data_IF_622577451697
#
_entry.id   IF_622577451697
#
_cell.length_a   1.000
_cell.length_b   1.000
_cell.length_c   1.000
_cell.angle_alpha   90.00
_cell.angle_beta   90.00
_cell.angle_gamma   90.00
#
_symmetry.space_group_name_H-M   'P 1'
#
loop_
_entity.id
_entity.type
_entity.pdbx_description
1 polymer ?
#
# COMPACT_ATOMS: atom_id res chain seq x y z
N UNK A 1 -7.31 16.51 18.18
CA UNK A 1 -6.17 16.56 17.20
C UNK A 1 -5.85 15.17 17.25
N UNK A 2 -4.90 14.94 18.47
CA UNK A 2 -4.24 13.79 18.57
C UNK A 2 -5.06 12.26 18.40
N UNK A 3 -6.31 12.42 18.73
CA UNK A 3 -7.06 10.86 18.79
C UNK A 3 -7.14 10.93 17.31
N UNK A 4 -7.92 12.00 16.57
CA UNK A 4 -8.65 11.88 15.19
C UNK A 4 -7.01 11.34 13.99
N UNK A 5 -5.86 11.82 14.11
CA UNK A 5 -4.73 11.84 13.13
C UNK A 5 -4.45 10.56 13.53
N UNK A 6 -4.42 9.86 14.43
CA UNK A 6 -4.48 8.30 14.96
C UNK A 6 -5.29 7.40 14.57
N UNK A 7 -6.71 7.57 14.38
CA UNK A 7 -7.75 6.93 14.13
C UNK A 7 -8.32 7.22 12.67
N UNK A 8 -8.38 8.56 12.06
CA UNK A 8 -8.93 8.56 10.70
C UNK A 8 -9.15 6.99 9.78
N UNK A 9 -8.40 6.21 9.76
CA UNK A 9 -8.62 5.27 8.94
C UNK A 9 -9.71 4.25 10.02
N UNK A 10 -9.92 4.10 10.76
CA UNK A 10 -10.81 3.59 11.96
C UNK A 10 -12.16 4.30 11.16
N UNK A 11 -12.31 5.66 11.21
CA UNK A 11 -13.31 6.46 10.88
C UNK A 11 -13.91 6.46 9.79
N UNK A 12 -12.86 6.02 8.44
CA UNK A 12 -13.09 5.73 7.46
C UNK A 12 -13.85 4.22 6.73
N UNK A 13 -13.21 2.86 8.12
CA UNK A 13 -13.76 2.12 7.89
C UNK A 13 -15.16 2.01 9.00
N UNK A 14 -15.71 2.75 9.21
CA UNK A 14 -17.17 3.32 10.18
C UNK A 14 -17.71 3.78 8.71
N UNK A 15 -17.45 4.79 8.42
CA UNK A 15 -17.77 5.29 7.08
C UNK A 15 -18.34 4.53 6.30
N UNK A 16 -17.44 3.33 5.94
CA UNK A 16 -17.68 2.48 4.67
C UNK A 16 -18.78 1.38 4.86
N UNK A 17 -18.99 1.28 6.06
CA UNK A 17 -20.08 -0.17 6.60
C UNK A 17 -21.20 0.83 6.88
N UNK A 18 -21.14 2.40 7.11
CA UNK A 18 -22.40 3.05 6.76
C UNK A 18 -22.93 3.11 5.63
N UNK A 19 -22.05 3.53 4.57
CA UNK A 19 -22.46 3.73 3.50
C UNK A 19 -22.57 2.31 2.79
N UNK A 20 -22.16 1.36 2.94
CA UNK A 20 -22.72 -0.17 2.75
C UNK A 20 -24.58 -0.02 2.65
N UNK A 21 -24.41 -0.08 3.86
CA UNK A 21 -25.81 0.32 4.03
C UNK A 21 -26.98 0.94 3.24
N UNK A 22 -26.47 2.33 3.39
CA UNK A 22 -27.10 3.25 2.42
C UNK A 22 -27.21 2.78 1.02
N UNK A 23 -26.14 2.15 0.33
CA UNK A 23 -25.97 1.59 -0.86
C UNK A 23 -26.65 0.48 -0.53
N UNK A 24 -27.02 -0.36 -0.07
CA UNK A 24 -27.81 -1.45 0.12
C UNK A 24 -29.30 -0.83 -0.06
N UNK A 25 -29.74 -0.42 0.76
CA UNK A 25 -31.65 -0.06 1.24
C UNK A 25 -31.87 1.06 0.23
N UNK A 26 -31.04 2.19 -0.28
CA UNK A 26 -31.44 3.35 -0.92
C UNK A 26 -30.48 3.80 -1.96
N UNK A 27 -29.72 2.59 -2.47
CA UNK A 27 -28.82 3.11 -3.90
C UNK A 27 -29.67 3.06 -5.29
N UNK A 28 -30.99 2.24 -5.33
CA UNK A 28 -31.61 1.69 -6.38
C UNK A 28 -32.41 3.61 -7.25
N UNK A 29 -32.24 4.52 -5.95
CA UNK A 29 -32.89 5.80 -6.31
C UNK A 29 -31.37 6.61 -6.63
N UNK A 30 -30.21 6.62 -6.92
CA UNK A 30 -29.18 6.69 -7.26
C UNK A 30 -28.45 6.75 -8.94
N UNK A 31 -28.14 7.52 -9.53
CA UNK A 31 -27.98 6.98 -10.83
C UNK A 31 -26.47 6.20 -11.11
N UNK A 32 -26.31 5.36 -12.30
CA UNK A 32 -25.84 4.42 -12.51
C UNK A 32 -24.02 5.26 -12.23
N UNK A 33 -23.78 5.88 -12.88
CA UNK A 33 -22.93 6.82 -12.91
C UNK A 33 -22.29 6.69 -11.24
N UNK A 34 -23.03 7.70 -10.65
CA UNK A 34 -22.91 8.18 -8.80
C UNK A 34 -22.65 6.52 -8.18
N UNK A 35 -23.42 5.96 -8.87
CA UNK A 35 -23.18 4.54 -7.99
C UNK A 35 -22.08 3.99 -7.87
N UNK A 36 -21.08 4.04 -9.26
CA UNK A 36 -19.73 3.82 -9.42
C UNK A 36 -18.77 4.23 -9.24
N UNK A 37 -18.83 5.61 -9.03
CA UNK A 37 -18.58 6.89 -8.60
C UNK A 37 -18.41 6.50 -6.54
N UNK A 38 -19.43 6.60 -6.34
CA UNK A 38 -19.18 6.46 -4.86
C UNK A 38 -18.98 4.58 -4.24
N UNK A 39 -19.22 3.74 -5.35
CA UNK A 39 -18.46 2.12 -4.84
C UNK A 39 -16.50 2.49 -5.13
N UNK A 40 -16.23 3.68 -5.92
CA UNK A 40 -15.11 4.18 -6.26
C UNK A 40 -14.11 4.71 -4.69
N UNK A 41 -15.26 5.55 -3.71
CA UNK A 41 -14.90 6.07 -3.07
C UNK A 41 -14.43 5.18 -1.85
N UNK A 42 -15.76 4.50 -1.68
CA UNK A 42 -16.03 3.40 -0.72
C UNK A 42 -14.62 2.34 -0.75
N UNK A 43 -14.28 1.77 -1.90
CA UNK A 43 -12.81 1.51 -2.26
C UNK A 43 -11.40 2.21 -1.64
N UNK A 44 -11.56 3.75 -1.78
CA UNK A 44 -10.39 4.26 -1.16
C UNK A 44 -10.66 4.25 0.46
N UNK A 45 -11.88 4.09 1.14
CA UNK A 45 -12.28 4.24 2.52
C UNK A 45 -11.61 2.67 2.91
N UNK A 46 -11.28 1.18 2.59
CA UNK A 46 -11.17 0.07 2.20
C UNK A 46 -9.84 0.09 2.21
N UNK A 47 -9.22 0.74 1.07
CA UNK A 47 -7.39 0.61 0.80
C UNK A 47 -6.98 1.56 1.93
N UNK A 48 -7.56 2.55 2.09
CA UNK A 48 -6.39 3.40 2.83
C UNK A 48 -7.30 2.17 4.52
N UNK A 49 -7.59 1.77 5.31
CA UNK A 49 -8.27 0.67 5.84
C UNK A 49 -6.99 -0.34 6.16
N UNK A 50 -6.71 -0.87 5.01
CA UNK A 50 -6.04 -2.02 4.84
C UNK A 50 -4.24 -1.60 4.95
N UNK A 51 -4.26 -0.10 4.38
CA UNK A 51 -2.91 0.17 4.88
C UNK A 51 -2.87 0.41 5.94
N UNK A 52 -3.62 1.02 6.62
CA UNK A 52 -2.93 1.71 8.30
C UNK A 52 -3.87 0.84 9.38
N UNK A 53 -5.29 0.30 9.01
CA UNK A 53 -5.83 -0.25 10.30
C UNK A 53 -5.48 -1.59 9.95
N UNK A 54 -5.92 -3.09 9.47
CA UNK A 54 -5.87 -3.65 9.43
C UNK A 54 -5.28 -4.59 8.20
N UNK A 55 -4.41 -5.39 7.52
CA UNK A 55 -3.41 -5.60 8.39
C UNK A 55 -2.66 -4.57 9.33
N UNK A 56 -2.59 -3.63 8.58
CA UNK A 56 -2.02 -2.15 8.53
C UNK A 56 -0.05 -2.21 8.78
N UNK A 57 0.16 -1.09 8.97
CA UNK A 57 1.81 -1.23 8.55
C UNK A 57 2.84 -0.52 7.58
N UNK A 58 1.53 0.05 6.55
CA UNK A 58 2.10 1.02 5.67
C UNK A 58 2.97 2.04 6.17
N UNK A 59 3.08 2.76 7.63
CA UNK A 59 3.66 4.00 8.07
C UNK A 59 5.28 3.02 8.04
N UNK A 60 5.40 1.71 8.56
CA UNK A 60 7.05 1.45 8.74
C UNK A 60 7.41 1.36 7.08
N UNK A 61 6.41 0.29 6.51
CA UNK A 61 7.01 0.31 5.12
C UNK A 61 7.20 1.80 4.54
N UNK A 62 6.84 2.63 4.68
CA UNK A 62 6.64 4.32 4.08
C UNK A 62 8.28 4.87 3.89
N UNK A 63 8.31 4.86 5.92
CA UNK A 63 9.50 5.52 6.02
C UNK A 63 10.71 5.05 6.53
N UNK A 64 10.64 3.44 6.75
CA UNK A 64 11.65 2.49 6.71
C UNK A 64 12.34 1.61 5.46
N UNK A 65 11.47 1.07 4.61
CA UNK A 65 11.78 0.28 4.04
C UNK A 65 11.76 1.19 2.51
N UNK A 66 10.81 1.86 2.25
CA UNK A 66 11.02 2.81 1.06
C UNK A 66 11.80 3.74 1.05
N UNK A 67 12.21 4.66 2.14
CA UNK A 67 12.29 5.72 1.97
C UNK A 67 13.83 5.70 2.68
N UNK A 68 13.82 4.83 3.97
CA UNK A 68 15.16 3.85 4.73
C UNK A 68 15.76 5.37 5.85
N UNK A 69 14.36 5.77 6.93
CA UNK A 69 14.82 6.65 7.62
C UNK A 69 15.18 5.70 8.62
N UNK A 70 15.95 6.29 9.46
CA UNK A 70 16.62 5.64 10.86
C UNK A 70 16.52 6.30 11.78
N UNK A 71 16.24 7.99 11.26
CA UNK A 71 16.94 8.65 12.48
C UNK A 71 15.32 8.87 13.19
N UNK A 72 14.12 9.40 12.76
CA UNK A 72 12.81 9.30 13.07
C UNK A 72 11.52 8.37 12.30
N UNK A 73 11.99 7.41 12.23
CA UNK A 73 11.27 6.47 11.71
C UNK A 73 9.83 6.75 11.52
N UNK A 74 9.45 6.84 13.13
CA UNK A 74 7.71 7.28 13.71
C UNK A 74 7.58 8.29 12.72
N UNK A 75 8.04 9.53 12.24
CA UNK A 75 7.21 10.31 11.95
C UNK A 75 7.74 11.09 10.59
N UNK A 76 9.11 10.43 9.66
CA UNK A 76 9.99 11.13 8.82
C UNK A 76 9.79 9.90 7.98
N UNK A 77 9.45 10.30 6.38
CA UNK A 77 9.08 11.66 6.19
C UNK A 77 7.68 11.64 6.11
N UNK A 78 6.94 10.50 6.66
CA UNK A 78 5.35 10.53 6.33
C UNK A 78 5.12 10.36 8.57
N UNK A 79 4.33 11.17 8.77
CA UNK A 79 3.70 11.07 10.02
C UNK A 79 2.09 11.05 9.98
N UNK A 80 1.69 10.75 11.34
CA UNK A 80 0.45 10.66 11.54
C UNK A 80 -0.78 11.76 11.00
N UNK A 81 -0.26 13.01 11.22
CA UNK A 81 -0.64 13.94 10.95
C UNK A 81 -0.93 14.32 9.46
N UNK A 82 0.58 13.92 8.97
CA UNK A 82 0.22 14.03 7.40
C UNK A 82 -0.54 13.61 6.59
N UNK A 83 -0.27 11.48 7.11
CA UNK A 83 -1.08 11.11 6.54
C UNK A 83 -2.51 10.70 6.60
N UNK A 84 -3.06 11.20 7.46
CA UNK A 84 -4.45 11.96 7.95
C UNK A 84 -5.02 12.59 7.00
N UNK A 85 -4.02 13.75 6.77
CA UNK A 85 -4.52 15.41 5.81
C UNK A 85 -4.05 14.57 4.40
N UNK A 86 -3.84 13.57 4.11
CA UNK A 86 -3.54 13.68 2.67
C UNK A 86 -4.37 12.92 1.96
N UNK A 87 -4.88 11.60 3.23
CA UNK A 87 -6.10 10.75 3.18
C UNK A 87 -7.21 11.17 2.96
N UNK A 88 -7.75 12.18 3.94
CA UNK A 88 -8.65 12.60 4.50
C UNK A 88 -9.49 13.97 3.88
N UNK A 89 -7.97 15.12 4.03
CA UNK A 89 -8.78 16.29 3.78
C UNK A 89 -8.46 16.50 2.49
N UNK A 90 -7.50 16.11 1.69
CA UNK A 90 -7.54 16.46 0.35
C UNK A 90 -7.74 15.26 -0.50
N UNK A 91 -7.56 13.68 -0.16
CA UNK A 91 -8.30 12.56 -1.26
C UNK A 91 -9.94 12.42 -1.49
N UNK A 92 -10.55 12.45 0.15
CA UNK A 92 -11.45 12.72 0.04
C UNK A 92 -12.71 13.53 -0.90
N UNK A 93 -12.05 14.65 -0.26
CA UNK A 93 -12.68 15.84 -1.60
C UNK A 93 -12.72 15.13 -2.87
N UNK A 94 -11.48 14.30 -3.34
CA UNK A 94 -11.24 14.76 -5.12
C UNK A 94 -12.16 13.67 -5.64
N UNK A 95 -12.33 12.45 -4.34
CA UNK A 95 -13.31 11.57 -5.14
C UNK A 95 -14.77 12.23 -4.32
N UNK A 96 -14.98 12.23 -3.83
CA UNK A 96 -16.25 13.43 -3.75
C UNK A 96 -16.73 14.61 -4.66
N UNK A 97 -15.91 15.17 -5.40
CA UNK A 97 -15.95 15.97 -6.33
C UNK A 97 -16.72 15.05 -7.80
N UNK A 98 -15.61 13.88 -7.70
CA UNK A 98 -16.30 12.89 -9.00
C UNK A 98 -17.20 12.60 -8.57
N UNK A 99 -17.89 12.52 -7.34
CA UNK A 99 -19.74 11.85 -7.00
C UNK A 99 -20.33 13.43 -7.29
N UNK A 100 -19.92 14.26 -6.61
CA UNK A 100 -20.92 15.56 -6.68
C UNK A 100 -21.01 15.97 -8.66
N UNK A 101 -19.74 15.75 -8.83
CA UNK A 101 -19.77 16.56 -10.21
C UNK A 101 -19.77 14.91 -11.40
N UNK A 102 -20.56 13.85 -11.03
CA UNK A 102 -20.62 12.96 -12.05
C UNK A 102 -20.96 13.07 -13.44
N UNK A 103 -21.43 14.24 -13.72
CA UNK A 103 -20.82 14.62 -15.72
C UNK A 103 -19.82 14.70 -15.97
N UNK A 104 -18.98 15.58 -15.04
CA UNK A 104 -17.48 15.45 -15.55
C UNK A 104 -16.94 14.23 -15.39
N UNK A 105 -16.96 13.26 -16.84
CA UNK A 105 -16.51 12.19 -16.74
C UNK A 105 -14.80 11.90 -17.00
N UNK A 106 -14.12 13.06 -17.09
CA UNK A 106 -12.55 12.93 -17.01
C UNK A 106 -12.40 12.84 -15.59
N UNK A 107 -13.14 14.05 -14.63
CA UNK A 107 -13.06 13.49 -12.92
C UNK A 107 -13.16 12.49 -12.93
N UNK A 108 -13.94 11.64 -12.78
CA UNK A 108 -14.44 10.50 -12.48
C UNK A 108 -13.39 9.52 -13.02
N UNK A 109 -13.09 9.59 -14.34
CA UNK A 109 -11.92 8.53 -15.14
C UNK A 109 -10.83 9.07 -14.37
N UNK A 110 -10.29 10.16 -13.95
CA UNK A 110 -9.08 10.58 -13.33
C UNK A 110 -9.49 9.54 -11.88
N UNK A 111 -10.62 9.30 -10.83
CA UNK A 111 -10.19 8.80 -9.81
C UNK A 111 -10.21 7.10 -9.87
N UNK A 112 -10.75 6.70 -11.14
CA UNK A 112 -10.23 4.91 -11.75
C UNK A 112 -8.63 4.83 -11.73
N UNK A 113 -7.92 6.07 -12.48
CA UNK A 113 -6.58 5.46 -12.94
C UNK A 113 -6.10 6.33 -11.83
N UNK A 114 -6.38 6.84 -10.89
CA UNK A 114 -5.71 6.27 -9.52
C UNK A 114 -5.58 5.55 -8.57
N UNK A 115 -6.99 4.83 -8.92
CA UNK A 115 -7.18 3.55 -8.15
C UNK A 115 -6.49 2.57 -8.89
N UNK A 116 -5.69 2.51 -10.33
CA UNK A 116 -5.15 1.64 -11.39
C UNK A 116 -3.37 1.48 -10.49
N UNK A 117 -3.51 2.86 -10.35
CA UNK A 117 -2.18 2.81 -10.14
C UNK A 117 -1.84 2.63 -8.47
N UNK A 118 -2.78 2.17 -7.86
CA UNK A 118 -2.95 1.59 -6.43
C UNK A 118 -2.35 -0.04 -6.69
N UNK A 119 -2.95 -0.46 -7.61
CA UNK A 119 -2.56 -1.70 -8.66
C UNK A 119 -1.24 -2.08 -8.96
N UNK A 120 -0.35 -0.91 -9.14
CA UNK A 120 0.98 -1.13 -9.95
C UNK A 120 1.78 -0.52 -8.63
N UNK A 121 1.24 -0.06 -8.07
CA UNK A 121 2.25 0.56 -6.69
C UNK A 121 2.42 -0.86 -5.52
N UNK A 122 0.99 -1.26 -4.92
CA UNK A 122 0.70 -2.47 -3.90
C UNK A 122 1.71 -4.18 -4.89
N UNK A 123 0.79 -3.96 -5.95
CA UNK A 123 0.63 -5.32 -6.78
C UNK A 123 2.26 -5.59 -7.30
N UNK A 124 3.45 -4.31 -7.33
CA UNK A 124 4.34 -4.91 -8.38
C UNK A 124 5.75 -4.23 -7.33
N UNK A 125 5.32 -2.43 -6.65
CA UNK A 125 6.36 -1.74 -6.59
C UNK A 125 6.79 -2.22 -4.67
N UNK A 126 5.84 -2.85 -4.06
CA UNK A 126 5.80 -2.66 -3.01
C UNK A 126 5.95 -3.94 -1.98
N UNK A 127 5.56 -4.65 -2.78
CA UNK A 127 5.80 -6.17 -3.09
C UNK A 127 7.07 -6.53 -3.32
N UNK A 128 7.54 -6.25 -4.71
CA UNK A 128 8.82 -6.51 -4.85
C UNK A 128 10.16 -5.49 -3.74
N UNK A 129 9.75 -4.40 -2.85
CA UNK A 129 10.67 -3.97 -2.03
C UNK A 129 10.27 -4.71 -0.67
N UNK A 130 9.26 -5.27 -0.53
CA UNK A 130 9.31 -6.10 0.58
C UNK A 130 9.16 -7.61 0.67
N UNK A 131 10.04 -7.69 -0.61
CA UNK A 131 9.99 -9.42 -0.76
C UNK A 131 8.89 -9.84 -0.23
N UNK A 132 7.39 -9.62 -0.87
CA UNK A 132 6.27 -10.66 -0.35
C UNK A 132 4.95 -10.75 -1.67
N UNK A 133 4.54 -11.69 -1.86
CA UNK A 133 3.15 -11.49 -2.55
C UNK A 133 2.47 -10.59 -2.10
N UNK A 134 2.03 -10.22 -0.62
CA UNK A 134 1.17 -9.06 -0.38
C UNK A 134 1.37 -8.28 0.56
N UNK A 135 0.97 -7.30 0.63
CA UNK A 135 1.29 -6.11 1.31
C UNK A 135 -0.48 -5.41 1.96
N UNK A 136 -0.45 -4.75 2.84
CA UNK A 136 -1.37 -3.91 3.05
C UNK A 136 -1.64 -2.59 2.03
N UNK A 137 -3.00 -3.15 1.80
CA UNK A 137 -3.77 -2.37 0.64
C UNK A 137 -4.01 -2.88 -0.91
N UNK A 138 -3.12 -4.37 -0.60
CA UNK A 138 -2.99 -5.02 -2.24
C UNK A 138 -4.54 -5.48 -2.63
N UNK A 139 -5.53 -5.69 -1.48
CA UNK A 139 -6.65 -6.59 -1.42
C UNK A 139 -7.61 -5.31 -1.97
N UNK A 140 -7.82 -4.47 -1.18
CA UNK A 140 -8.33 -3.15 -2.06
C UNK A 140 -8.23 -2.87 -3.14
N UNK A 141 -7.27 -2.97 -3.55
CA UNK A 141 -6.34 -2.41 -5.02
C UNK A 141 -6.56 -3.10 -6.39
N UNK A 142 -6.99 -4.84 -6.04
CA UNK A 142 -6.94 -5.84 -6.08
C UNK A 142 -8.78 -5.86 -6.88
N UNK A 143 -9.65 -6.09 -5.35
CA UNK A 143 -10.49 -6.70 -5.51
C UNK A 143 -11.58 -5.50 -5.71
N UNK A 144 -10.97 -4.32 -5.59
CA UNK A 144 -12.16 -2.74 -5.53
C UNK A 144 -12.19 -1.93 -6.36
N UNK A 145 -10.98 -1.76 -6.23
CA UNK A 145 -9.90 -0.81 -6.97
C UNK A 145 -9.87 -0.76 -8.76
N UNK A 146 -9.52 -2.33 -9.10
CA UNK A 146 -9.65 -2.65 -9.90
C UNK A 146 -10.71 -3.24 -10.56
N UNK A 147 -11.89 -4.00 -10.27
CA UNK A 147 -13.01 -4.57 -10.67
C UNK A 147 -14.03 -2.66 -11.10
N UNK A 148 -13.85 -2.28 -10.90
CA UNK A 148 -14.61 -0.67 -10.14
C UNK A 148 -14.19 -0.31 -11.33
N UNK A 149 -12.48 0.26 -11.06
CA UNK A 149 -12.44 0.95 -12.82
C UNK A 149 -12.24 0.48 -13.82
N UNK A 150 -12.44 -0.56 -14.37
CA UNK A 150 -13.13 -1.51 -15.25
C UNK A 150 -14.16 -1.12 -15.71
N UNK A 151 -14.74 -1.50 -14.59
CA UNK A 151 -16.55 -1.51 -15.14
C UNK A 151 -16.67 0.08 -15.34
N UNK A 152 -16.38 1.18 -14.59
CA UNK A 152 -16.21 2.30 -15.24
C UNK A 152 -16.02 2.55 -15.99
N UNK A 153 -14.90 2.27 -16.65
CA UNK A 153 -14.25 2.67 -18.09
C UNK A 153 -15.30 2.29 -19.05
N UNK A 154 -15.25 0.91 -18.73
CA UNK A 154 -16.60 -0.15 -19.81
C UNK A 154 -17.62 0.86 -19.85
N UNK A 155 -18.40 1.03 -18.85
CA UNK A 155 -19.56 2.01 -18.84
C UNK A 155 -19.80 3.17 -20.03
N UNK A 156 -18.67 3.80 -19.55
CA UNK A 156 -18.59 5.01 -19.98
C UNK A 156 -18.36 5.24 -21.77
N UNK A 157 -17.48 3.91 -21.88
CA UNK A 157 -17.27 3.64 -23.62
C UNK A 157 -18.42 3.38 -23.93
N UNK A 158 -18.77 2.38 -23.26
CA UNK A 158 -19.90 1.28 -23.97
C UNK A 158 -21.56 2.38 -24.50
N UNK A 159 -21.83 3.40 -23.58
CA UNK A 159 -22.54 4.07 -23.25
C UNK A 159 -22.27 5.78 -24.10
N UNK A 160 -21.33 5.70 -24.78
CA UNK A 160 -21.36 6.28 -25.71
C UNK A 160 -20.96 8.11 -24.91
N UNK A 161 -21.13 8.16 -23.25
CA UNK A 161 -20.75 9.19 -22.50
C UNK A 161 -19.31 9.81 -21.97
N UNK A 162 -17.98 9.06 -22.67
CA UNK A 162 -16.77 9.18 -22.47
C UNK A 162 -16.21 9.80 -24.15
N UNK A 163 -15.45 11.00 -24.44
CA UNK A 163 -15.03 11.40 -25.61
C UNK A 163 -13.62 11.12 -25.66
N UNK A 164 -12.48 10.94 -26.47
CA UNK A 164 -11.06 10.99 -26.49
C UNK A 164 -10.96 11.76 -25.46
N UNK A 165 -11.06 13.11 -25.26
CA UNK A 165 -10.70 13.99 -24.65
C UNK A 165 -10.68 13.55 -23.12
N UNK A 166 -11.89 13.27 -22.47
CA UNK A 166 -12.03 12.54 -21.01
C UNK A 166 -11.03 11.42 -20.74
N UNK A 167 -10.59 10.60 -21.86
CA UNK A 167 -9.73 10.10 -21.75
C UNK A 167 -8.51 10.64 -20.92
N UNK A 168 -7.95 11.73 -21.49
CA UNK A 168 -6.61 12.26 -21.74
C UNK A 168 -6.81 13.30 -20.50
N UNK A 169 -7.97 14.31 -20.35
CA UNK A 169 -7.96 15.00 -19.09
C UNK A 169 -7.90 14.28 -17.98
N UNK A 170 -8.59 13.03 -17.98
CA UNK A 170 -8.92 11.62 -16.66
C UNK A 170 -7.47 11.61 -16.81
N UNK A 171 -6.20 10.89 -17.28
CA UNK A 171 -4.60 11.11 -17.44
C UNK A 171 -3.97 12.15 -16.75
N UNK A 172 -4.61 13.31 -17.48
CA UNK A 172 -3.37 14.53 -17.13
C UNK A 172 -4.20 14.61 -15.60
N UNK A 173 -5.33 14.88 -14.84
CA UNK A 173 -6.24 15.05 -13.80
C UNK A 173 -5.41 13.88 -12.72
N UNK A 174 -4.98 12.36 -12.79
CA UNK A 174 -4.82 11.80 -12.07
C UNK A 174 -3.68 11.85 -11.36
N UNK A 175 -2.55 12.51 -12.96
CA UNK A 175 -1.36 12.80 -12.46
C UNK A 175 -1.27 13.91 -11.48
N UNK A 176 -1.78 15.08 -11.82
CA UNK A 176 -2.37 16.20 -11.21
C UNK A 176 -2.38 15.89 -9.55
N UNK A 177 -3.40 15.20 -9.47
CA UNK A 177 -3.78 14.65 -8.09
C UNK A 177 -2.15 13.95 -7.30
N UNK A 178 -2.02 12.80 -7.83
CA UNK A 178 -1.23 12.08 -7.51
C UNK A 178 0.20 13.05 -6.86
N UNK A 179 0.42 14.37 -7.92
CA UNK A 179 1.49 15.32 -6.91
C UNK A 179 0.67 16.26 -6.02
N UNK A 180 -0.87 16.71 -6.55
CA UNK A 180 -0.79 17.70 -5.39
C UNK A 180 -1.56 17.23 -3.75
N UNK A 181 -2.00 16.16 -4.01
CA UNK A 181 -2.91 15.46 -3.23
C UNK A 181 -1.94 14.48 -1.95
N UNK A 182 -1.11 13.55 -2.76
CA UNK A 182 0.47 13.04 -2.63
C UNK A 182 1.55 13.52 -2.00
N UNK A 183 2.42 13.82 -3.50
CA UNK A 183 3.48 13.89 -3.27
C UNK A 183 4.36 15.09 -2.62
N UNK A 184 3.51 16.36 -3.03
CA UNK A 184 3.53 17.73 -2.92
C UNK A 184 3.48 17.64 -1.40
N UNK A 185 2.29 17.44 -0.69
CA UNK A 185 2.05 17.60 0.91
C UNK A 185 3.31 17.13 2.01
N UNK A 186 3.66 15.57 0.79
CA UNK A 186 4.94 15.02 1.78
C UNK A 186 6.22 15.41 1.72
N UNK A 187 6.29 16.09 0.62
CA UNK A 187 7.64 16.70 0.21
C UNK A 187 7.65 18.29 0.96
N UNK A 188 6.66 19.02 1.43
CA UNK A 188 6.70 20.03 2.00
C UNK A 188 6.40 20.35 3.55
N UNK A 189 5.65 18.93 3.87
CA UNK A 189 5.30 19.09 5.24
C UNK A 189 6.24 17.91 6.14
N UNK A 190 7.13 17.24 5.35
CA UNK A 190 7.66 16.02 5.98
C UNK A 190 8.51 16.49 7.04
N UNK A 191 8.92 16.26 8.60
CA UNK A 191 9.62 16.88 9.02
C UNK A 191 10.34 15.40 10.16
N UNK A 192 11.33 16.01 10.92
CA UNK A 192 11.72 14.84 11.85
C UNK A 192 11.43 15.16 13.40
N UNK A 193 11.05 16.44 13.41
CA UNK A 193 10.27 17.21 15.01
C UNK A 193 8.36 17.35 14.54
N UNK A 194 8.09 16.55 13.73
CA UNK A 194 6.58 16.55 13.62
C UNK A 194 6.04 15.72 14.67
N UNK A 195 4.97 16.83 15.60
CA UNK A 195 4.95 16.78 16.68
C UNK A 195 3.50 15.62 16.92
N UNK A 196 3.09 14.99 15.98
CA UNK A 196 2.02 13.97 15.81
C UNK A 196 2.99 12.36 15.08
N UNK A 197 3.72 11.79 15.52
CA UNK A 197 4.09 10.51 15.44
C UNK A 197 3.24 9.55 15.25
N UNK A 198 3.17 8.79 14.37
CA UNK A 198 2.86 7.27 14.33
C UNK A 198 2.99 6.50 15.85
N UNK A 199 2.36 5.36 16.19
CA UNK A 199 1.95 4.58 17.50
C UNK A 199 2.75 3.70 17.59
N UNK A 200 3.42 3.54 18.51
CA UNK A 200 4.27 1.60 18.14
C UNK A 200 3.99 1.01 17.63
N UNK A 201 2.23 0.87 17.93
CA UNK A 201 1.47 -0.55 17.34
C UNK A 201 1.15 -0.09 15.85
N UNK A 202 1.06 0.84 14.99
CA UNK A 202 1.11 1.50 13.64
C UNK A 202 2.52 0.86 13.10
N UNK A 203 3.24 1.11 13.92
CA UNK A 203 4.66 1.09 13.64
C UNK A 203 5.00 -0.47 13.07
N UNK A 204 4.19 -1.44 14.29
CA UNK A 204 4.58 -2.93 14.45
C UNK A 204 3.44 -3.71 13.07
N UNK A 205 2.86 -3.37 13.73
CA UNK A 205 1.40 -3.79 12.25
C UNK A 205 2.34 -4.53 10.98
N UNK A 206 1.50 -5.83 10.96
CA UNK A 206 1.67 -6.71 9.82
C UNK A 206 3.06 -7.15 10.14
N UNK A 207 3.90 -6.96 11.13
CA UNK A 207 4.86 -7.60 11.44
C UNK A 207 6.07 -6.60 10.86
N UNK A 208 5.69 -5.31 10.43
CA UNK A 208 6.89 -4.60 8.86
C UNK A 208 7.65 -4.09 9.87
N UNK A 209 7.66 -4.08 11.30
CA UNK A 209 9.33 -3.10 11.72
C UNK A 209 10.51 -4.45 11.60
N UNK A 210 10.01 -5.90 11.89
CA UNK A 210 10.41 -7.03 12.22
C UNK A 210 11.16 -7.38 10.21
N UNK A 211 10.08 -7.14 9.38
CA UNK A 211 10.75 -7.02 8.16
C UNK A 211 11.61 -6.38 7.67
N UNK A 212 11.24 -4.76 8.02
CA UNK A 212 12.36 -4.05 8.15
C UNK A 212 13.88 -3.98 8.25
N UNK A 213 14.05 -4.88 9.67
CA UNK A 213 15.07 -5.26 10.40
C UNK A 213 15.59 -6.48 9.16
N UNK A 214 15.06 -7.53 9.09
CA UNK A 214 15.61 -8.38 8.22
C UNK A 214 16.42 -7.97 6.84
N UNK A 215 15.32 -6.89 6.31
CA UNK A 215 15.81 -6.81 4.86
C UNK A 215 17.09 -5.71 4.93
N UNK A 216 17.37 -4.80 6.07
CA UNK A 216 18.02 -4.39 6.22
C UNK A 216 19.68 -4.96 6.57
N UNK A 217 19.76 -6.63 7.02
CA UNK A 217 20.88 -7.12 7.16
C UNK A 217 21.39 -7.81 5.98
N UNK A 218 22.70 -7.46 5.81
CA UNK A 218 23.35 -7.77 4.91
C UNK A 218 23.35 -9.84 4.67
N UNK A 219 22.99 -9.87 3.21
CA UNK A 219 22.62 -11.25 2.57
C UNK A 219 23.78 -12.21 3.39
N UNK A 220 23.43 -13.17 4.89
CA UNK A 220 24.40 -14.03 5.65
C UNK A 220 24.06 -14.82 3.89
N UNK A 221 25.36 -14.68 3.54
CA UNK A 221 26.07 -16.41 2.51
C UNK A 221 25.68 -16.99 3.64
N UNK A 222 24.76 -17.99 3.97
CA UNK A 222 24.47 -19.20 4.00
C UNK A 222 25.34 -20.09 4.16
N UNK A 223 26.65 -19.90 4.13
CA UNK A 223 27.75 -20.85 3.96
C UNK A 223 26.60 -22.35 3.86
N UNK A 224 26.55 -22.84 2.99
CA UNK A 224 26.21 -24.25 2.65
C UNK A 224 27.06 -25.30 3.70
N UNK A 225 26.70 -25.78 4.77
CA UNK A 225 27.11 -26.60 5.14
C UNK A 225 27.27 -27.62 3.72
N UNK A 226 28.46 -27.30 3.59
CA UNK A 226 29.29 -28.34 2.46
C UNK A 226 28.55 -29.81 3.32
N UNK A 227 27.97 -30.84 3.46
CA UNK A 227 27.38 -32.07 3.43
C UNK A 227 28.88 -32.52 3.41
N UNK A 228 29.97 -33.00 3.88
CA UNK A 228 31.41 -33.25 3.48
C UNK A 228 30.95 -34.79 3.57
N UNK A 229 30.49 -36.17 2.88
CA UNK A 229 30.20 -36.74 3.11
C UNK A 229 31.65 -37.57 3.57
N UNK A 230 32.17 -38.09 4.23
CA UNK A 230 32.93 -38.18 4.86
C UNK A 230 32.54 -39.89 4.37
N UNK A 231 32.73 -40.39 3.71
CA UNK A 231 33.22 -42.26 3.06
C UNK A 231 34.25 -42.45 3.87
N UNK A 232 33.95 -43.17 5.50
CA UNK A 232 34.78 -43.94 6.12
C UNK A 232 35.04 -45.51 5.14
N UNK A 233 35.85 -45.46 4.49
CA UNK A 233 36.30 -46.50 4.11
C UNK A 233 37.27 -47.02 5.21
N UNK A 234 36.74 -48.44 6.01
CA UNK A 234 37.73 -49.12 6.71
C UNK A 234 38.21 -50.03 5.94
N UNK A 235 39.51 -49.94 5.86
CA UNK A 235 40.47 -50.58 5.43
C UNK A 235 40.95 -51.33 6.96
N UNK A 236 40.61 -52.39 7.06
CA UNK A 236 41.37 -53.31 8.16
C UNK A 236 42.46 -53.56 7.69
N UNK A 237 43.64 -52.66 8.08
CA UNK A 237 45.33 -53.62 8.11
C UNK A 237 45.64 -54.18 9.63
N UNK A 238 45.60 -55.38 9.47
CA UNK A 238 46.33 -55.85 10.28
C UNK A 238 47.79 -55.38 10.02
N UNK A 239 48.41 -55.52 11.04
CA UNK A 239 49.94 -55.20 11.46
C UNK A 239 50.10 -53.58 11.48
N UNK A 240 50.55 -53.82 13.00
CA UNK A 240 51.99 -52.49 13.26
C UNK A 240 51.70 -51.01 12.64
N UNK A 241 52.13 -50.10 13.93
CA UNK A 241 52.72 -49.25 13.34
C UNK A 241 52.59 -47.46 13.41
N UNK A 242 52.54 -46.50 14.24
CA UNK A 242 52.40 -45.22 13.95
C UNK A 242 51.32 -44.14 13.73
N UNK A 243 51.36 -43.37 14.44
CA UNK A 243 50.40 -41.82 14.30
C UNK A 243 50.18 -41.32 12.79
N UNK A 244 48.65 -41.25 12.22
CA UNK A 244 48.64 -40.05 10.87
C UNK A 244 48.01 -38.88 11.81
N UNK A 245 48.54 -37.85 11.75
CA UNK A 245 47.82 -36.40 11.36
C UNK A 245 47.46 -36.22 10.30
N UNK A 246 46.09 -35.05 11.02
CA UNK A 246 45.32 -35.15 10.05
C UNK A 246 45.51 -33.32 9.44
N UNK A 247 45.78 -33.83 7.93
CA UNK A 247 46.39 -32.43 7.50
C UNK A 247 45.34 -31.93 6.51
N UNK A 248 44.86 -30.69 6.62
CA UNK A 248 44.10 -30.10 5.97
C UNK A 248 44.40 -29.53 4.58
N UNK A 249 44.00 -29.67 3.42
CA UNK A 249 44.19 -28.53 2.17
C UNK A 249 42.54 -27.97 2.20
#
# INVERSE_FOLDING_TARGET
MKFYSRNWYYIGGILFVIMSFVMGFFGDGVSQIEKILIFSFMSLLVHQFEEYGLPGGFPAFFNVIMNGEKEAPDRYPQNSQLAMVVNVVLAYPFYMAAIIFSDAIWLGLATMYFGFSQILMHGIVMNRKLKSFYNPGLAASIFLHGPIGVYYTWYVTTHDLAGTWDYIAGIIAMIAAAVIIVALPIKLFSSRQAKYPFSQEEMERFGMSEKAKRLSEPMRVQKSNTFCFCFIIMYRSEQGGHLARCKIL
#
